data_IF_304979923411
#
_entry.id   IF_304979923411
#
_cell.length_a   1.000
_cell.length_b   1.000
_cell.length_c   1.000
_cell.angle_alpha   90.00
_cell.angle_beta   90.00
_cell.angle_gamma   90.00
#
_symmetry.space_group_name_H-M   'P 1'
#
loop_
_entity.id
_entity.type
_entity.pdbx_description
1 polymer ?
#
# COMPACT_ATOMS: atom_id res chain seq x y z
N UNK A 1 31.73 68.63 -8.39
CA UNK A 1 32.23 66.56 -7.76
C UNK A 1 32.45 67.46 -5.89
N UNK A 2 33.30 68.03 -4.93
CA UNK A 2 33.18 67.72 -3.39
C UNK A 2 31.82 67.77 -2.54
N UNK A 3 30.65 68.61 -3.31
CA UNK A 3 29.52 68.54 -2.54
C UNK A 3 28.63 67.41 -3.16
N UNK A 4 28.48 66.54 -3.83
CA UNK A 4 27.58 65.16 -4.09
C UNK A 4 28.10 64.07 -3.52
N UNK A 5 29.73 64.33 -3.08
CA UNK A 5 30.54 63.08 -2.29
C UNK A 5 30.21 63.23 -0.65
N UNK A 6 29.51 64.46 -0.17
CA UNK A 6 29.26 64.87 1.39
C UNK A 6 27.63 64.45 1.43
N UNK A 7 26.51 64.06 0.21
CA UNK A 7 25.34 64.23 0.50
C UNK A 7 25.42 62.23 0.40
N UNK A 8 26.24 62.01 -0.58
CA UNK A 8 25.97 60.20 -0.77
C UNK A 8 26.31 59.36 0.97
N UNK A 9 27.39 60.01 1.39
CA UNK A 9 27.70 59.67 2.64
C UNK A 9 26.82 59.78 4.02
N UNK A 10 25.56 60.49 3.74
CA UNK A 10 24.91 61.16 4.84
C UNK A 10 23.97 59.88 4.80
N UNK A 11 23.23 59.65 3.63
CA UNK A 11 22.38 58.25 3.76
C UNK A 11 23.00 57.06 3.63
N UNK A 12 23.78 56.88 3.09
CA UNK A 12 24.68 55.61 2.87
C UNK A 12 24.69 54.85 4.58
N UNK A 13 25.11 55.29 5.40
CA UNK A 13 25.34 55.06 6.43
C UNK A 13 23.84 54.20 7.77
N UNK A 14 22.94 55.25 7.89
CA UNK A 14 21.73 54.90 8.13
C UNK A 14 21.55 53.52 7.61
N UNK A 15 21.76 53.28 5.98
CA UNK A 15 20.96 52.21 5.09
C UNK A 15 21.59 51.16 5.37
N UNK A 16 23.03 51.28 5.41
CA UNK A 16 23.89 49.95 5.53
C UNK A 16 23.93 49.50 7.36
N UNK A 17 23.52 50.49 8.09
CA UNK A 17 22.93 49.62 9.40
C UNK A 17 21.90 49.63 9.96
N UNK A 18 20.61 49.93 8.95
CA UNK A 18 19.58 49.21 8.97
C UNK A 18 19.46 47.83 8.36
N UNK A 19 20.53 47.97 6.98
CA UNK A 19 19.91 46.70 6.31
C UNK A 19 20.96 45.23 6.85
N UNK A 20 22.07 46.16 8.16
CA UNK A 20 22.64 44.85 9.22
C UNK A 20 22.15 44.48 10.09
N UNK A 21 21.32 45.16 10.63
CA UNK A 21 20.29 44.78 11.55
C UNK A 21 19.38 43.81 11.16
N UNK A 22 18.85 44.26 10.05
CA UNK A 22 17.43 44.02 9.36
C UNK A 22 18.10 41.85 9.40
N UNK A 23 19.26 41.72 8.75
CA UNK A 23 20.00 41.15 8.19
C UNK A 23 20.17 39.92 9.42
N UNK A 24 20.59 40.50 10.57
CA UNK A 24 20.97 39.87 11.96
C UNK A 24 20.01 39.10 12.35
N UNK A 25 18.82 40.24 12.84
CA UNK A 25 17.57 40.00 13.08
C UNK A 25 16.70 38.43 12.19
N UNK A 26 16.83 38.80 11.00
CA UNK A 26 16.25 37.50 9.69
C UNK A 26 17.31 36.23 10.21
N UNK A 27 18.03 36.27 10.49
CA UNK A 27 19.49 35.43 10.52
C UNK A 27 19.33 34.50 12.07
N UNK A 28 19.03 35.29 12.75
CA UNK A 28 18.56 35.12 14.50
C UNK A 28 17.64 34.57 14.98
N UNK A 29 16.48 34.89 13.87
CA UNK A 29 14.08 34.08 13.64
C UNK A 29 14.69 32.89 12.86
N UNK A 30 15.83 33.15 11.66
CA UNK A 30 15.47 32.03 11.06
C UNK A 30 16.32 30.65 10.84
N UNK A 31 17.91 31.06 12.01
CA UNK A 31 18.44 29.79 12.28
C UNK A 31 17.90 29.13 13.20
N UNK A 32 16.93 29.98 14.41
CA UNK A 32 16.28 28.48 15.14
C UNK A 32 14.92 27.48 14.46
N UNK A 33 14.61 28.19 13.48
CA UNK A 33 13.15 27.45 12.36
C UNK A 33 13.95 26.76 11.41
N UNK A 34 15.33 26.50 11.39
CA UNK A 34 16.20 26.18 10.10
C UNK A 34 16.48 24.76 11.46
N UNK A 35 17.33 25.26 12.22
CA UNK A 35 17.60 24.01 13.39
C UNK A 35 16.37 23.34 13.95
N UNK A 36 14.89 24.15 14.09
CA UNK A 36 13.74 22.88 14.27
C UNK A 36 13.20 22.56 13.03
N UNK A 37 13.39 22.86 11.78
CA UNK A 37 13.41 21.97 10.47
C UNK A 37 13.78 20.65 10.46
N UNK A 38 15.74 21.20 10.56
CA UNK A 38 16.66 20.20 10.53
C UNK A 38 16.18 18.73 11.47
N UNK A 39 16.34 19.35 12.42
CA UNK A 39 16.11 18.71 13.92
C UNK A 39 14.61 17.71 13.65
N UNK A 40 13.84 17.73 12.73
CA UNK A 40 12.20 16.75 12.74
C UNK A 40 13.24 15.25 12.31
N UNK A 41 14.26 15.14 11.63
CA UNK A 41 14.37 13.91 11.41
C UNK A 41 15.45 12.74 12.19
N UNK A 42 15.51 13.08 13.65
CA UNK A 42 15.71 11.82 14.22
C UNK A 42 15.08 11.50 15.18
N UNK A 43 14.05 11.45 15.54
CA UNK A 43 12.62 11.01 16.91
C UNK A 43 13.76 10.31 17.65
N UNK A 44 14.38 10.02 18.34
CA UNK A 44 14.67 8.88 19.18
C UNK A 44 14.30 8.64 20.08
N UNK A 45 13.61 7.29 19.47
CA UNK A 45 12.16 6.40 20.21
C UNK A 45 12.94 5.36 21.07
N UNK A 46 13.20 5.08 22.27
CA UNK A 46 13.38 4.48 23.34
C UNK A 46 13.07 2.91 22.34
N UNK A 47 11.87 2.72 22.27
CA UNK A 47 11.50 1.33 21.60
C UNK A 47 11.80 1.08 20.60
N UNK A 48 12.41 2.05 20.07
CA UNK A 48 13.48 1.17 18.58
C UNK A 48 14.53 0.76 19.18
N UNK A 49 15.22 0.99 20.25
CA UNK A 49 16.83 0.33 20.81
C UNK A 49 15.82 -1.33 21.43
N UNK A 50 15.11 -1.03 22.13
CA UNK A 50 14.41 -2.27 22.39
C UNK A 50 13.96 -3.24 21.32
N UNK A 51 13.49 -2.56 20.59
CA UNK A 51 13.27 -3.68 19.17
C UNK A 51 14.59 -4.03 18.49
N UNK A 52 15.56 -3.18 18.55
CA UNK A 52 16.60 -3.60 18.12
C UNK A 52 17.36 -4.98 18.22
N UNK A 53 17.13 -5.75 17.00
CA UNK A 53 17.96 -7.55 17.01
C UNK A 53 16.71 -8.61 17.43
N UNK A 54 15.60 -8.15 18.18
CA UNK A 54 14.78 -9.01 18.28
C UNK A 54 14.37 -10.17 17.14
N UNK A 55 14.07 -10.97 17.76
CA UNK A 55 13.81 -12.56 16.96
C UNK A 55 12.26 -12.38 17.66
N UNK A 56 11.24 -12.04 17.88
CA UNK A 56 10.11 -11.75 18.33
C UNK A 56 9.39 -13.00 17.12
N UNK A 57 8.04 -13.30 17.24
CA UNK A 57 6.93 -13.70 16.52
C UNK A 57 6.04 -12.81 16.44
N UNK A 58 5.43 -13.24 15.57
CA UNK A 58 4.17 -11.89 14.84
C UNK A 58 3.58 -11.13 15.93
N UNK A 59 2.71 -12.66 16.67
CA UNK A 59 2.00 -12.37 17.98
C UNK A 59 2.69 -11.62 19.18
N UNK A 60 4.43 -11.73 19.27
CA UNK A 60 4.81 -10.89 20.09
C UNK A 60 5.04 -9.63 20.13
N UNK A 61 4.97 -9.17 18.85
CA UNK A 61 5.26 -7.61 18.00
C UNK A 61 3.78 -6.85 18.36
N UNK A 62 2.96 -7.90 17.79
CA UNK A 62 1.29 -7.41 18.28
C UNK A 62 1.32 -6.75 19.40
N UNK A 63 1.15 -7.59 20.16
CA UNK A 63 1.09 -7.40 21.44
C UNK A 63 2.13 -6.51 22.12
N UNK A 64 3.06 -6.34 21.84
CA UNK A 64 4.34 -5.54 22.20
C UNK A 64 3.38 -3.94 21.90
N UNK A 65 3.04 -4.09 20.23
CA UNK A 65 2.43 -2.68 19.88
C UNK A 65 1.06 -2.21 20.42
N UNK A 66 0.40 -3.42 20.98
CA UNK A 66 -1.07 -2.81 21.33
C UNK A 66 -0.39 -2.46 23.19
N UNK A 67 0.22 -2.95 23.82
CA UNK A 67 0.85 -2.47 25.11
C UNK A 67 1.43 -1.11 24.81
N UNK A 68 1.87 -0.49 23.63
CA UNK A 68 2.76 0.66 23.61
C UNK A 68 1.98 1.48 23.36
N UNK A 69 1.00 1.18 22.45
CA UNK A 69 -0.12 2.37 22.03
C UNK A 69 -0.60 2.40 23.42
N UNK A 70 -1.27 1.15 24.68
CA UNK A 70 -1.80 1.58 25.68
C UNK A 70 -1.05 2.53 26.67
N UNK A 71 0.47 2.23 26.79
CA UNK A 71 0.66 3.24 27.79
C UNK A 71 1.03 4.67 26.89
N UNK A 72 1.74 5.01 25.81
CA UNK A 72 1.99 5.94 24.86
C UNK A 72 1.32 6.71 24.21
N UNK A 73 -0.32 5.92 23.70
CA UNK A 73 -0.54 6.37 22.80
C UNK A 73 -0.23 5.99 21.33
N UNK A 74 -1.21 5.37 20.41
CA UNK A 74 -1.63 4.58 19.10
C UNK A 74 -0.56 5.34 18.27
N UNK A 75 -0.90 7.05 18.13
CA UNK A 75 -0.29 7.78 17.03
C UNK A 75 1.59 7.55 17.60
N UNK A 76 1.69 8.17 18.89
CA UNK A 76 3.42 7.05 19.39
C UNK A 76 3.81 5.88 18.74
N UNK A 77 3.05 5.04 18.93
CA UNK A 77 3.02 3.62 18.37
C UNK A 77 3.12 3.66 16.99
N UNK A 78 2.50 3.99 16.58
CA UNK A 78 2.26 4.49 14.69
C UNK A 78 3.76 4.80 14.20
N UNK A 79 4.34 5.94 15.01
CA UNK A 79 5.64 6.52 14.56
C UNK A 79 6.50 5.63 14.99
N UNK A 80 6.73 5.28 15.63
CA UNK A 80 8.09 4.03 16.33
C UNK A 80 7.93 2.55 14.95
N UNK A 81 6.72 2.21 15.03
CA UNK A 81 6.65 1.20 14.09
C UNK A 81 7.18 1.29 12.29
N UNK A 82 7.25 2.70 12.22
CA UNK A 82 7.70 3.27 10.81
C UNK A 82 9.00 3.36 11.03
N UNK A 83 9.62 3.58 11.87
CA UNK A 83 11.05 3.25 12.19
C UNK A 83 11.85 2.55 12.60
N UNK A 84 11.30 1.61 13.31
CA UNK A 84 12.11 0.65 13.96
C UNK A 84 12.24 -0.64 12.77
N UNK A 85 13.25 -1.18 13.45
CA UNK A 85 13.99 -2.21 12.69
C UNK A 85 12.93 -3.39 13.41
N UNK A 86 12.61 -4.72 11.97
CA UNK A 86 12.22 -5.65 11.92
C UNK A 86 13.02 -7.13 11.77
N UNK A 87 13.22 -8.09 11.99
CA UNK A 87 13.74 -9.18 11.22
C UNK A 87 12.93 -9.66 10.51
N UNK A 88 13.32 -10.37 9.09
CA UNK A 88 12.91 -10.39 7.39
C UNK A 88 11.58 -11.51 7.60
N UNK A 89 10.61 -11.17 7.25
CA UNK A 89 9.30 -12.29 7.26
C UNK A 89 8.25 -12.00 8.33
N UNK A 90 8.45 -10.82 9.05
CA UNK A 90 7.46 -10.14 10.09
C UNK A 90 6.63 -9.01 9.04
N UNK A 91 5.74 -9.16 8.77
CA UNK A 91 4.54 -8.31 8.17
C UNK A 91 3.93 -7.06 8.76
N UNK A 92 4.60 -6.30 7.92
CA UNK A 92 4.38 -4.56 8.69
C UNK A 92 3.49 -4.23 8.03
N UNK A 93 2.35 -4.73 7.65
CA UNK A 93 1.43 -4.21 6.87
C UNK A 93 0.13 -4.64 8.02
N UNK A 94 -0.04 -5.86 8.37
CA UNK A 94 -0.99 -6.71 9.50
C UNK A 94 -0.06 -5.98 10.93
N UNK A 95 1.04 -5.30 11.46
CA UNK A 95 1.38 -4.91 12.49
C UNK A 95 0.72 -3.45 12.31
N UNK A 96 0.51 -2.90 11.55
CA UNK A 96 -0.05 -1.47 10.75
C UNK A 96 -1.59 -1.44 11.18
N UNK A 97 -2.39 -2.71 10.94
CA UNK A 97 -3.70 -3.01 11.42
C UNK A 97 -3.44 -2.89 12.57
N UNK A 98 -2.78 -3.73 13.78
CA UNK A 98 -2.83 -3.70 15.07
C UNK A 98 -2.91 -2.37 15.61
N UNK A 99 -1.72 -1.48 14.84
CA UNK A 99 -1.83 0.05 15.45
C UNK A 99 -2.67 0.72 15.14
N UNK A 100 -3.27 0.63 14.15
CA UNK A 100 -4.44 1.41 13.62
C UNK A 100 -5.51 1.09 14.30
N UNK A 101 -6.21 0.29 14.74
CA UNK A 101 -7.23 -0.75 15.79
C UNK A 101 -7.40 0.07 16.94
N UNK A 102 -6.05 0.39 18.06
CA UNK A 102 -6.08 0.90 18.71
C UNK A 102 -5.72 2.60 18.53
N UNK A 103 -5.33 2.83 17.60
CA UNK A 103 -5.80 4.52 16.96
C UNK A 103 -7.44 5.13 16.89
N UNK A 104 -8.15 3.63 16.18
CA UNK A 104 -9.21 4.13 16.30
C UNK A 104 -10.23 3.64 17.62
N UNK A 105 -9.51 2.96 18.21
CA UNK A 105 -10.01 2.95 20.19
C UNK A 105 -9.39 4.60 20.82
N UNK A 106 -9.25 4.90 20.57
CA UNK A 106 -8.70 6.26 20.97
C UNK A 106 -9.04 7.80 20.61
N UNK A 107 -9.16 7.55 19.23
CA UNK A 107 -9.45 8.55 18.36
C UNK A 107 -11.00 8.61 17.31
N UNK A 108 -12.05 7.69 17.29
CA UNK A 108 -12.98 7.27 17.04
C UNK A 108 -12.28 7.85 14.75
N UNK A 109 -13.14 7.95 14.40
CA UNK A 109 -12.82 8.76 12.92
C UNK A 109 -11.85 9.61 12.96
N UNK A 110 -11.79 10.34 13.65
CA UNK A 110 -10.53 11.37 13.85
C UNK A 110 -9.39 10.59 13.29
N UNK A 111 -9.06 9.44 13.50
CA UNK A 111 -8.05 8.56 13.83
C UNK A 111 -7.38 8.77 12.18
N UNK A 112 -8.76 8.93 10.78
CA UNK A 112 -8.09 8.59 9.33
C UNK A 112 -7.10 9.88 9.16
N UNK A 113 -7.68 10.93 9.83
CA UNK A 113 -6.64 12.21 9.54
C UNK A 113 -5.17 12.05 9.93
N UNK A 114 -4.87 10.90 11.12
CA UNK A 114 -3.91 10.22 11.67
C UNK A 114 -2.82 9.33 11.04
N UNK A 115 -3.64 8.46 10.24
CA UNK A 115 -3.32 7.46 9.56
C UNK A 115 -2.95 8.09 8.04
N UNK A 116 -1.75 7.64 7.81
CA UNK A 116 -0.96 8.12 6.18
C UNK A 116 -1.11 6.55 5.35
N UNK A 117 -0.31 6.84 4.34
CA UNK A 117 -0.42 5.92 3.24
C UNK A 117 0.73 5.14 3.13
N UNK A 118 1.76 5.18 4.49
CA UNK A 118 2.66 4.20 5.17
C UNK A 118 2.06 3.07 5.02
N UNK A 119 3.05 1.40 5.10
CA UNK A 119 2.38 0.97 5.51
C UNK A 119 1.17 -0.10 4.56
N UNK A 120 1.05 0.62 3.00
CA UNK A 120 -0.23 0.74 1.86
C UNK A 120 -1.73 0.53 2.69
N UNK A 121 -1.59 2.05 3.61
CA UNK A 121 -2.75 2.17 4.00
C UNK A 121 -3.59 1.25 5.31
N UNK A 122 -2.88 0.58 5.28
CA UNK A 122 -3.36 -0.51 6.87
C UNK A 122 -4.03 0.03 7.88
N UNK A 123 -3.32 0.88 8.33
CA UNK A 123 -3.84 1.95 9.55
C UNK A 123 -5.22 2.86 9.04
N UNK A 124 -5.69 3.19 7.64
CA UNK A 124 -6.92 3.66 7.45
C UNK A 124 -7.84 2.54 7.19
N UNK A 125 -7.69 1.04 6.92
CA UNK A 125 -8.46 0.20 7.01
C UNK A 125 -9.16 -0.01 8.01
N UNK A 126 -8.60 -0.06 9.37
CA UNK A 126 -8.92 -0.10 10.29
C UNK A 126 -10.07 0.91 11.04
N UNK A 127 -9.82 1.77 10.67
CA UNK A 127 -10.63 3.08 10.85
C UNK A 127 -12.12 2.37 10.43
N UNK A 128 -12.04 2.39 9.65
CA UNK A 128 -13.15 2.16 8.51
C UNK A 128 -14.29 0.89 9.19
N UNK A 129 -13.05 -0.28 9.68
CA UNK A 129 -13.58 -1.46 9.63
C UNK A 129 -14.37 -0.92 11.71
N UNK A 130 -13.67 0.16 12.07
CA UNK A 130 -13.86 0.38 13.72
C UNK A 130 -15.27 0.91 13.58
N UNK A 131 -15.61 1.74 12.53
CA UNK A 131 -16.63 2.27 12.25
C UNK A 131 -18.23 1.38 11.90
N UNK A 132 -17.66 0.23 11.01
CA UNK A 132 -18.72 -0.49 10.94
C UNK A 132 -19.35 -1.09 11.77
N UNK A 133 -17.70 -1.73 12.85
CA UNK A 133 -18.48 -3.07 13.80
C UNK A 133 -18.98 -2.09 14.80
N UNK A 134 -18.63 -0.76 15.18
CA UNK A 134 -19.72 -0.10 16.50
C UNK A 134 -21.03 0.39 15.89
N UNK A 135 -21.01 1.18 14.68
CA UNK A 135 -21.94 1.99 14.11
C UNK A 135 -22.79 0.65 13.27
N UNK A 136 -22.31 -0.35 12.61
CA UNK A 136 -23.64 -1.46 11.99
C UNK A 136 -23.13 -0.72 10.81
N UNK A 137 -24.44 -1.71 9.75
CA UNK A 137 -24.20 -1.14 8.53
C UNK A 137 -25.12 0.02 7.97
N UNK A 138 -25.78 1.28 9.23
CA UNK A 138 -26.24 2.24 8.84
C UNK A 138 -25.31 2.67 8.30
N UNK A 139 -23.71 2.56 9.09
CA UNK A 139 -22.86 3.71 8.98
C UNK A 139 -21.91 3.67 7.36
N UNK A 140 -22.62 2.61 6.59
CA UNK A 140 -21.91 2.79 5.23
C UNK A 140 -21.72 4.15 4.48
N UNK A 141 -22.62 5.10 4.58
CA UNK A 141 -22.83 6.84 4.30
C UNK A 141 -21.17 6.99 5.31
N UNK A 142 -21.20 7.34 5.92
CA UNK A 142 -20.14 7.69 7.30
C UNK A 142 -18.62 7.11 6.40
N UNK A 143 -18.76 6.16 6.30
CA UNK A 143 -17.64 5.26 5.81
C UNK A 143 -17.08 5.79 4.71
N UNK A 144 -17.95 5.95 3.69
CA UNK A 144 -17.63 7.10 2.33
C UNK A 144 -17.21 7.97 2.27
N UNK A 145 -17.76 9.17 3.31
CA UNK A 145 -17.30 10.40 3.66
C UNK A 145 -15.88 10.42 4.54
N UNK A 146 -15.71 8.96 5.28
CA UNK A 146 -14.41 9.11 5.84
C UNK A 146 -13.23 8.53 4.68
N UNK A 147 -14.00 8.16 3.82
CA UNK A 147 -12.75 7.50 3.01
C UNK A 147 -12.22 8.87 1.88
N UNK A 148 -13.03 9.72 1.59
CA UNK A 148 -12.63 10.69 1.36
C UNK A 148 -11.64 12.21 1.77
N UNK A 149 -11.53 11.55 2.88
CA UNK A 149 -10.62 12.33 3.94
C UNK A 149 -9.18 11.31 3.95
N UNK A 150 -8.99 10.36 3.42
CA UNK A 150 -7.97 9.60 3.82
C UNK A 150 -6.85 10.01 3.16
N UNK A 151 -5.57 10.18 3.68
CA UNK A 151 -4.38 10.84 3.32
C UNK A 151 -4.04 9.51 2.04
N UNK A 152 -3.07 10.70 1.18
CA UNK A 152 -2.35 9.48 -0.20
C UNK A 152 -3.46 10.07 -1.21
N UNK A 153 -4.79 10.70 -1.58
CA UNK A 153 -4.79 11.05 -3.12
C UNK A 153 -5.91 9.83 -3.11
N UNK A 154 -5.79 9.90 -4.49
CA UNK A 154 -7.16 8.60 -5.24
C UNK A 154 -6.59 7.37 -4.96
N UNK A 155 -5.43 7.01 -4.94
CA UNK A 155 -5.03 5.47 -4.30
C UNK A 155 -5.63 4.99 -2.74
N UNK A 156 -5.36 6.11 -1.66
CA UNK A 156 -5.79 5.83 -0.73
C UNK A 156 -7.21 5.93 -0.80
N UNK A 157 -7.91 6.78 -1.71
CA UNK A 157 -9.95 6.47 -1.44
C UNK A 157 -9.96 4.62 -1.89
N UNK A 158 -9.83 4.70 -2.87
CA UNK A 158 -9.72 2.97 -3.05
C UNK A 158 -9.60 1.75 -1.86
N UNK A 159 -8.27 1.92 -1.37
CA UNK A 159 -7.62 1.56 -0.50
C UNK A 159 -8.49 1.80 0.53
N UNK A 160 -9.23 2.80 1.01
CA UNK A 160 -9.87 3.00 2.77
C UNK A 160 -11.23 1.82 1.87
N UNK A 161 -11.97 1.69 0.79
CA UNK A 161 -13.11 0.42 0.81
C UNK A 161 -12.37 -0.59 0.53
N UNK A 162 -11.20 -1.04 0.03
CA UNK A 162 -10.39 -2.22 0.36
C UNK A 162 -10.40 -2.51 2.02
N UNK A 163 -10.08 -2.03 2.86
CA UNK A 163 -10.15 -1.98 4.23
C UNK A 163 -11.46 -2.05 4.46
N UNK A 164 -12.64 -1.36 4.04
CA UNK A 164 -14.00 -1.85 4.65
C UNK A 164 -14.20 -3.43 4.43
N UNK A 165 -13.82 -3.84 3.64
CA UNK A 165 -14.26 -4.53 2.74
C UNK A 165 -13.56 -6.12 4.26
N UNK A 166 -12.45 -5.82 4.61
CA UNK A 166 -12.11 -6.91 5.65
C UNK A 166 -13.20 -7.03 6.60
N UNK A 167 -13.32 -5.28 7.05
CA UNK A 167 -14.66 -5.53 8.41
C UNK A 167 -16.01 -5.92 7.85
N UNK A 168 -16.43 -5.83 6.82
CA UNK A 168 -17.71 -6.40 5.85
C UNK A 168 -17.63 -7.66 6.39
N UNK A 169 -16.66 -8.05 5.76
CA UNK A 169 -16.95 -9.87 6.11
C UNK A 169 -16.84 -10.54 7.11
N UNK A 170 -16.24 -10.12 8.41
CA UNK A 170 -15.88 -10.10 9.80
C UNK A 170 -17.50 -9.47 10.28
N UNK A 171 -18.31 -8.44 9.82
CA UNK A 171 -19.98 -8.19 10.35
C UNK A 171 -20.49 -8.77 10.07
N UNK A 172 -20.50 -9.47 8.60
CA UNK A 172 -21.45 -10.63 8.39
C UNK A 172 -21.24 -12.14 8.69
N UNK A 173 -20.25 -11.96 9.71
CA UNK A 173 -20.14 -13.61 10.67
C UNK A 173 -19.26 -14.42 9.53
N UNK A 174 -18.38 -13.72 8.60
CA UNK A 174 -17.90 -14.29 7.26
C UNK A 174 -18.45 -15.18 6.47
N UNK A 175 -19.68 -15.04 6.25
CA UNK A 175 -20.62 -15.03 5.18
C UNK A 175 -20.37 -14.44 4.04
N UNK A 176 -19.24 -15.25 3.32
CA UNK A 176 -18.72 -14.40 1.93
C UNK A 176 -19.67 -13.92 1.15
N UNK A 177 -21.11 -14.24 1.12
CA UNK A 177 -22.12 -14.02 0.05
C UNK A 177 -23.18 -12.72 0.52
N UNK A 178 -23.07 -12.41 1.52
CA UNK A 178 -23.78 -11.63 2.46
C UNK A 178 -22.52 -10.62 2.07
N UNK A 179 -21.56 -10.81 2.52
CA UNK A 179 -20.12 -9.74 2.93
C UNK A 179 -20.33 -8.75 0.72
N UNK A 180 -20.49 -9.51 0.12
CA UNK A 180 -20.69 -9.20 -1.21
C UNK A 180 -21.60 -8.43 -1.68
N UNK A 181 -22.73 -9.04 -1.07
CA UNK A 181 -24.33 -8.27 -1.20
C UNK A 181 -24.02 -6.83 0.07
N UNK A 182 -23.52 -6.51 0.69
CA UNK A 182 -23.01 -5.31 1.72
C UNK A 182 -22.23 -4.69 0.78
N UNK A 183 -20.90 -5.22 0.33
CA UNK A 183 -20.08 -4.06 -0.82
C UNK A 183 -20.88 -3.48 -1.98
N UNK A 184 -21.67 -4.25 -2.69
CA UNK A 184 -22.55 -3.74 -3.52
C UNK A 184 -23.11 -2.50 -2.95
N UNK A 185 -23.79 -2.29 -2.00
CA UNK A 185 -24.33 -0.97 -1.53
C UNK A 185 -23.48 0.44 -1.34
N UNK A 186 -21.83 0.04 -1.59
CA UNK A 186 -20.82 1.22 -1.53
C UNK A 186 -20.35 1.84 -3.04
N UNK A 187 -20.77 0.93 -3.96
CA UNK A 187 -20.59 0.98 -5.59
C UNK A 187 -21.18 2.57 -5.78
N UNK A 188 -20.13 3.22 -6.95
CA UNK A 188 -20.87 4.19 -7.36
C UNK A 188 -20.24 4.64 -8.54
N UNK A 189 -21.68 4.70 -9.39
CA UNK A 189 -21.70 5.07 -10.62
C UNK A 189 -20.27 6.43 -11.32
N UNK A 190 -20.12 6.95 -9.99
CA UNK A 190 -18.96 7.90 -9.84
C UNK A 190 -17.58 7.38 -10.01
N UNK A 191 -17.54 6.88 -9.78
CA UNK A 191 -16.20 5.94 -9.69
C UNK A 191 -16.26 4.40 -10.23
N UNK A 192 -17.19 4.06 -11.13
CA UNK A 192 -17.31 2.88 -12.50
C UNK A 192 -17.56 1.92 -11.11
N UNK A 193 -18.07 1.70 -9.75
CA UNK A 193 -18.27 0.77 -9.66
C UNK A 193 -16.70 0.41 -8.21
N UNK A 194 -15.74 0.97 -8.38
CA UNK A 194 -14.09 0.57 -8.00
C UNK A 194 -14.39 0.32 -6.22
N UNK A 195 -15.62 1.07 -5.77
CA UNK A 195 -15.92 0.87 -4.32
C UNK A 195 -16.00 -0.66 -3.76
N UNK A 196 -17.12 -1.49 -4.14
CA UNK A 196 -17.30 -2.59 -4.37
C UNK A 196 -16.48 -3.26 -4.65
N UNK A 197 -15.58 -2.83 -5.90
CA UNK A 197 -14.86 -4.40 -6.10
C UNK A 197 -13.66 -4.06 -5.20
N UNK A 198 -13.52 -2.86 -4.75
CA UNK A 198 -11.97 -2.95 -3.60
C UNK A 198 -12.52 -3.48 -1.80
N UNK A 199 -13.75 -3.41 -1.74
CA UNK A 199 -14.59 -3.87 -0.81
C UNK A 199 -14.45 -5.58 -0.90
N UNK A 200 -15.02 -6.17 -1.85
CA UNK A 200 -15.07 -7.51 -2.23
C UNK A 200 -13.57 -7.92 -2.62
N UNK A 201 -12.21 -7.06 -2.50
CA UNK A 201 -10.93 -7.41 -2.71
C UNK A 201 -10.34 -7.89 -1.26
N UNK A 202 -10.99 -6.47 -0.43
CA UNK A 202 -10.73 -6.64 1.12
C UNK A 202 -11.16 -7.92 1.98
N UNK A 203 -12.71 -8.53 1.32
CA UNK A 203 -13.34 -9.03 1.80
C UNK A 203 -12.82 -10.57 1.54
N UNK A 204 -12.28 -10.83 0.45
CA UNK A 204 -11.32 -11.75 -0.38
C UNK A 204 -9.96 -11.93 1.09
N UNK A 205 -9.26 -10.75 0.99
CA UNK A 205 -7.99 -11.08 1.43
C UNK A 205 -8.48 -11.69 3.26
N UNK A 206 -9.41 -10.96 3.77
CA UNK A 206 -9.89 -11.53 5.06
C UNK A 206 -10.34 -12.77 4.88
N UNK A 207 -10.97 -13.19 4.21
CA UNK A 207 -11.23 -14.73 4.15
C UNK A 207 -10.04 -15.79 4.49
N UNK A 208 -8.84 -15.22 3.29
CA UNK A 208 -7.33 -16.12 3.93
C UNK A 208 -7.23 -16.01 5.23
N UNK A 209 -7.05 -15.31 6.02
CA UNK A 209 -6.57 -15.11 6.92
C UNK A 209 -7.21 -15.35 8.74
N UNK A 210 -8.32 -14.71 8.22
CA UNK A 210 -9.23 -14.82 9.59
C UNK A 210 -8.91 -13.79 10.84
N UNK A 211 -8.20 -12.76 10.62
CA UNK A 211 -7.89 -11.91 11.37
C UNK A 211 -8.61 -11.17 12.52
N UNK A 212 -10.23 -10.87 12.19
CA UNK A 212 -10.82 -9.97 12.84
C UNK A 212 -11.69 -10.37 13.97
N UNK A 213 -12.24 -12.05 13.27
CA UNK A 213 -12.61 -13.10 14.37
C UNK A 213 -12.25 -14.63 13.75
N UNK A 214 -11.43 -14.83 14.18
CA UNK A 214 -11.06 -16.24 14.37
C UNK A 214 -11.93 -17.45 14.12
N UNK A 215 -13.13 -17.46 15.59
CA UNK A 215 -13.89 -18.35 15.24
C UNK A 215 -15.10 -18.45 14.76
N UNK A 216 -15.84 -17.20 13.80
CA UNK A 216 -16.66 -17.02 13.32
C UNK A 216 -15.60 -17.39 11.81
N UNK A 217 -14.61 -17.39 11.24
CA UNK A 217 -13.71 -17.85 10.37
C UNK A 217 -13.55 -19.33 10.26
N UNK A 218 -13.30 -19.91 10.93
CA UNK A 218 -13.17 -21.24 11.67
C UNK A 218 -14.72 -21.97 10.97
N UNK A 219 -15.54 -21.62 11.51
CA UNK A 219 -16.96 -21.92 11.06
C UNK A 219 -17.30 -21.60 10.15
N UNK A 220 -16.59 -20.82 9.12
CA UNK A 220 -17.33 -20.68 7.85
C UNK A 220 -16.38 -20.79 6.66
N UNK A 221 -14.89 -21.18 7.23
CA UNK A 221 -13.68 -21.27 5.93
C UNK A 221 -14.14 -22.70 5.16
N UNK A 222 -14.42 -23.41 5.50
CA UNK A 222 -14.23 -24.94 5.05
C UNK A 222 -15.50 -24.80 3.88
N UNK A 223 -16.65 -23.89 4.11
CA UNK A 223 -17.98 -23.80 3.00
C UNK A 223 -17.28 -23.38 1.83
N UNK A 224 -16.04 -22.07 1.94
CA UNK A 224 -15.61 -21.23 0.82
C UNK A 224 -14.21 -21.63 0.24
N UNK A 225 -13.18 -22.52 0.79
CA UNK A 225 -12.14 -22.84 0.42
C UNK A 225 -12.11 -24.47 0.49
N UNK A 226 -11.86 -25.45 -0.80
CA UNK A 226 -12.03 -26.30 -0.55
C UNK A 226 -10.53 -27.28 -1.16
N UNK A 227 -10.34 -28.13 -0.67
CA UNK A 227 -8.94 -28.77 -0.66
C UNK A 227 -8.94 -29.32 -1.98
N UNK A 228 -9.67 -29.93 -2.55
CA UNK A 228 -10.24 -30.32 -4.37
C UNK A 228 -9.71 -29.20 -5.14
N UNK A 229 -10.40 -28.01 -5.12
CA UNK A 229 -10.10 -26.89 -6.01
C UNK A 229 -10.17 -25.67 -5.06
N UNK A 230 -8.98 -25.44 -5.31
CA UNK A 230 -7.48 -24.17 -4.93
C UNK A 230 -7.65 -22.41 -5.39
N UNK A 231 -9.00 -23.21 -6.39
CA UNK A 231 -9.18 -21.79 -7.35
C UNK A 231 -10.74 -20.97 -6.44
N UNK A 232 -11.32 -21.79 -5.76
CA UNK A 232 -12.79 -21.77 -5.23
C UNK A 232 -12.21 -20.33 -4.06
N UNK A 233 -13.12 -20.17 -3.19
CA UNK A 233 -14.40 -19.23 -3.59
C UNK A 233 -13.97 -18.42 -5.24
N UNK A 234 -12.78 -17.99 -6.20
CA UNK A 234 -13.28 -16.75 -6.95
C UNK A 234 -14.20 -17.32 -8.34
N UNK A 235 -14.46 -18.63 -8.22
CA UNK A 235 -15.23 -19.33 -9.68
C UNK A 235 -16.47 -19.76 -9.10
N UNK A 236 -16.67 -19.67 -8.29
CA UNK A 236 -18.01 -20.02 -7.37
C UNK A 236 -19.04 -19.18 -7.82
N UNK A 237 -20.52 -19.75 -7.92
CA UNK A 237 -21.37 -18.80 -8.68
C UNK A 237 -21.63 -17.75 -7.97
N UNK A 238 -21.56 -17.73 -6.64
CA UNK A 238 -22.18 -16.56 -5.77
C UNK A 238 -21.19 -15.49 -6.42
N UNK A 239 -19.61 -15.48 -6.68
CA UNK A 239 -18.98 -14.62 -7.12
C UNK A 239 -18.84 -13.88 -8.28
N UNK A 240 -19.45 -12.42 -8.07
CA UNK A 240 -20.07 -11.55 -9.45
C UNK A 240 -18.68 -11.89 -10.26
N UNK A 241 -18.96 -11.88 -11.69
CA UNK A 241 -17.90 -11.92 -12.73
C UNK A 241 -17.05 -10.63 -12.64
N UNK A 242 -17.75 -9.36 -12.96
CA UNK A 242 -16.94 -8.15 -12.54
C UNK A 242 -15.68 -8.60 -10.64
N UNK A 243 -15.81 -8.95 -9.95
CA UNK A 243 -15.60 -9.04 -8.87
C UNK A 243 -14.79 -10.08 -8.87
N UNK A 244 -14.84 -10.90 -9.74
CA UNK A 244 -13.66 -12.47 -10.08
C UNK A 244 -12.17 -12.25 -9.78
N UNK A 245 -11.59 -10.89 -10.55
CA UNK A 245 -10.38 -10.67 -10.92
C UNK A 245 -9.80 -10.06 -9.51
N UNK A 246 -10.66 -9.24 -8.97
CA UNK A 246 -9.87 -8.47 -7.70
C UNK A 246 -9.61 -9.81 -6.64
N UNK A 247 -10.60 -11.16 -6.75
CA UNK A 247 -10.29 -11.77 -5.92
C UNK A 247 -9.26 -12.59 -6.14
N UNK A 248 -9.24 -13.35 -7.30
CA UNK A 248 -8.07 -13.70 -7.96
C UNK A 248 -6.95 -13.40 -7.48
N UNK A 249 -6.88 -11.70 -7.90
CA UNK A 249 -5.72 -11.01 -7.42
C UNK A 249 -5.07 -11.18 -6.44
N UNK A 250 -6.20 -11.49 -5.10
CA UNK A 250 -5.79 -11.93 -3.47
C UNK A 250 -5.84 -12.93 -3.29
N UNK A 251 -5.89 -14.12 -4.05
CA UNK A 251 -6.16 -15.74 -3.83
C UNK A 251 -4.84 -16.31 -3.20
N UNK A 252 -3.50 -15.28 -4.14
CA UNK A 252 -2.05 -15.91 -4.44
C UNK A 252 -1.68 -16.74 -2.65
N UNK A 253 -1.99 -15.98 -1.47
CA UNK A 253 -1.60 -16.69 -0.31
C UNK A 253 -2.29 -18.13 -0.12
N UNK A 254 -3.20 -17.95 -0.67
CA UNK A 254 -4.12 -19.64 -0.60
C UNK A 254 -3.32 -20.78 -1.31
N UNK A 255 -3.11 -20.26 -2.99
CA UNK A 255 -2.04 -20.78 -3.47
C UNK A 255 -1.38 -21.19 -3.54
N UNK A 256 0.08 -20.65 -2.40
CA UNK A 256 0.61 -20.74 -1.65
C UNK A 256 0.64 -22.11 -0.60
N UNK A 257 -0.23 -22.03 -0.09
CA UNK A 257 -0.48 -22.76 0.80
C UNK A 257 -0.83 -23.95 0.58
N UNK A 258 -2.06 -24.29 -0.62
CA UNK A 258 -2.25 -25.14 -1.62
C UNK A 258 -1.55 -26.42 -2.17
N UNK A 259 0.00 -25.33 -2.34
CA UNK A 259 1.24 -26.17 -2.70
C UNK A 259 2.01 -26.61 -1.45
N UNK A 260 1.70 -26.35 -0.10
CA UNK A 260 2.42 -26.94 1.30
C UNK A 260 3.16 -25.65 1.42
N UNK A 261 3.16 -24.43 1.13
CA UNK A 261 4.88 -23.59 1.30
C UNK A 261 3.95 -22.99 2.56
N UNK A 262 5.48 -22.58 3.63
CA UNK A 262 5.43 -21.88 4.71
C UNK A 262 5.11 -20.02 4.21
N UNK A 263 3.18 -19.57 4.36
CA UNK A 263 4.19 -18.22 4.09
C UNK A 263 4.89 -17.06 4.36
N UNK A 264 5.30 -17.59 5.27
CA UNK A 264 6.68 -16.18 6.18
C UNK A 264 7.73 -16.64 4.74
N UNK A 265 8.02 -17.77 4.56
CA UNK A 265 8.99 -17.66 3.71
C UNK A 265 9.15 -18.80 2.33
N UNK A 266 7.84 -18.18 1.12
CA UNK A 266 7.61 -19.85 0.34
C UNK A 266 9.06 -19.50 -0.99
N UNK A 267 8.80 -20.16 -1.85
CA UNK A 267 10.83 -20.75 -2.49
C UNK A 267 9.86 -20.78 -3.83
N UNK A 268 11.27 -21.02 -4.55
CA UNK A 268 10.54 -20.84 -6.31
C UNK A 268 10.10 -21.88 -6.36
N UNK A 269 10.24 -22.92 -6.08
CA UNK A 269 9.83 -24.08 -6.10
C UNK A 269 8.45 -24.14 -5.73
N UNK A 270 7.93 -23.70 -4.77
CA UNK A 270 6.35 -23.28 -4.32
C UNK A 270 5.74 -22.16 -5.44
N UNK A 271 6.39 -21.35 -5.74
CA UNK A 271 5.60 -20.03 -6.97
C UNK A 271 5.62 -20.78 -8.01
N UNK A 272 6.59 -22.01 -8.25
CA UNK A 272 6.69 -22.25 -10.16
C UNK A 272 5.00 -23.38 -9.62
N UNK A 273 4.71 -24.57 -8.25
CA UNK A 273 3.77 -24.88 -8.61
C UNK A 273 2.42 -24.55 -8.09
N UNK A 274 2.59 -23.41 -7.48
CA UNK A 274 1.41 -22.36 -7.53
C UNK A 274 0.57 -21.89 -8.56
N UNK A 275 1.82 -21.66 -10.01
CA UNK A 275 1.39 -20.64 -10.68
C UNK A 275 0.64 -21.75 -11.64
N UNK A 276 1.03 -23.27 -11.53
CA UNK A 276 0.21 -24.19 -12.41
C UNK A 276 -1.65 -23.93 -11.95
N UNK A 277 -1.69 -23.38 -11.21
CA UNK A 277 -3.49 -23.55 -10.99
C UNK A 277 -4.13 -22.55 -11.59
N UNK A 278 -3.48 -21.24 -11.49
CA UNK A 278 -3.62 -20.84 -12.91
C UNK A 278 -4.19 -20.95 -14.27
N UNK A 279 -3.37 -21.64 -14.81
CA UNK A 279 -3.18 -22.80 -15.96
C UNK A 279 -5.18 -23.70 -15.94
N UNK A 280 -5.47 -23.77 -14.92
CA UNK A 280 -6.75 -24.74 -14.83
C UNK A 280 -7.96 -23.73 -15.19
N UNK A 281 -7.85 -22.53 -15.42
CA UNK A 281 -8.56 -21.83 -15.83
C UNK A 281 -8.49 -21.40 -17.14
N UNK A 282 -9.60 -21.18 -18.06
CA UNK A 282 -9.90 -21.46 -19.29
C UNK A 282 -8.80 -20.47 -20.04
N UNK A 283 -8.60 -21.11 -21.03
CA UNK A 283 -7.33 -20.39 -22.20
C UNK A 283 -7.92 -18.90 -22.91
N UNK A 284 -9.43 -19.15 -22.85
CA UNK A 284 -10.11 -18.37 -23.30
C UNK A 284 -10.55 -16.85 -22.21
N UNK A 285 -10.14 -17.35 -21.23
CA UNK A 285 -10.39 -16.07 -20.25
C UNK A 285 -9.01 -15.31 -19.63
N UNK A 286 -8.67 -14.50 -20.49
CA UNK A 286 -7.33 -13.57 -19.90
C UNK A 286 -7.76 -12.96 -19.41
N UNK A 287 -9.11 -12.00 -18.62
CA UNK A 287 -9.44 -11.54 -17.41
C UNK A 287 -8.86 -12.21 -16.13
N UNK A 288 -9.31 -13.52 -16.29
CA UNK A 288 -9.01 -14.13 -14.76
C UNK A 288 -7.91 -14.71 -14.84
N UNK A 289 -7.24 -15.37 -15.90
CA UNK A 289 -5.81 -15.56 -16.41
C UNK A 289 -4.76 -14.43 -15.73
N UNK A 290 -5.47 -13.41 -16.55
CA UNK A 290 -3.87 -12.20 -15.75
C UNK A 290 -4.47 -12.05 -14.47
N UNK A 291 -5.41 -11.74 -13.93
CA UNK A 291 -5.63 -11.78 -12.56
C UNK A 291 -5.28 -12.72 -11.17
N UNK A 292 -4.90 -14.15 -12.27
CA UNK A 292 -4.76 -14.49 -11.34
C UNK A 292 -3.09 -14.91 -11.28
N UNK A 293 -2.24 -14.93 -12.15
CA UNK A 293 -1.08 -14.57 -12.45
C UNK A 293 -0.44 -13.21 -11.76
N UNK A 294 -1.14 -12.28 -12.12
CA UNK A 294 -1.18 -11.07 -11.76
C UNK A 294 -1.15 -10.68 -9.81
N UNK A 295 -2.08 -11.82 -9.01
CA UNK A 295 -1.68 -11.75 -7.54
C UNK A 295 -0.16 -12.27 -7.14
N UNK A 296 0.47 -13.04 -8.26
CA UNK A 296 1.78 -13.41 -7.91
C UNK A 296 2.71 -12.37 -7.71
N UNK A 297 2.51 -11.63 -8.98
CA UNK A 297 3.44 -9.87 -8.83
C UNK A 297 3.65 -9.06 -7.59
N UNK A 298 2.17 -9.20 -7.31
CA UNK A 298 1.51 -8.39 -6.09
C UNK A 298 2.41 -8.72 -4.44
N UNK A 299 2.49 -10.01 -4.76
CA UNK A 299 2.83 -10.83 -3.64
C UNK A 299 4.63 -10.75 -3.74
N UNK A 300 5.37 -11.18 -5.00
CA UNK A 300 6.96 -11.41 -5.02
C UNK A 300 7.56 -9.96 -4.52
N UNK A 301 7.02 -8.64 -5.07
CA UNK A 301 7.48 -7.57 -4.18
C UNK A 301 7.43 -7.31 -2.74
N UNK A 302 6.63 -7.86 -2.22
CA UNK A 302 6.54 -7.34 -0.97
C UNK A 302 7.47 -8.99 0.00
N UNK A 303 7.76 -9.89 -0.49
CA UNK A 303 8.34 -11.42 -0.49
C UNK A 303 9.73 -10.42 -0.49
N UNK A 304 10.26 -10.40 -2.00
CA UNK A 304 11.76 -10.02 -2.07
C UNK A 304 12.20 -8.99 -1.12
N UNK A 305 11.69 -8.11 -0.79
CA UNK A 305 11.88 -6.94 0.55
C UNK A 305 11.80 -7.77 2.02
N UNK A 306 11.70 -9.38 2.15
CA UNK A 306 11.28 -9.36 3.30
C UNK A 306 9.69 -9.07 4.23
N UNK A 307 8.91 -8.76 3.25
CA UNK A 307 7.65 -8.22 3.96
C UNK A 307 7.50 -7.14 4.29
N UNK A 308 8.91 -6.31 4.70
CA UNK A 308 8.77 -4.53 4.55
C UNK A 308 8.22 -3.90 3.54
N UNK A 309 6.69 -3.61 3.74
CA UNK A 309 5.99 -2.57 3.17
C UNK A 309 5.81 -1.16 3.17
N UNK A 310 6.86 -0.45 3.99
CA UNK A 310 7.26 0.68 4.52
C UNK A 310 7.53 1.93 3.41
N UNK A 311 8.50 1.42 2.29
CA UNK A 311 8.86 2.47 1.20
C UNK A 311 8.74 0.77 0.19
N UNK A 312 7.89 0.29 -0.45
CA UNK A 312 8.59 -1.06 -1.67
C UNK A 312 9.12 0.37 -2.81
N UNK A 313 8.94 1.20 -2.96
CA UNK A 313 9.49 2.63 -4.30
C UNK A 313 11.36 2.05 -3.89
N UNK A 314 12.02 1.98 -2.90
CA UNK A 314 13.25 1.89 -1.91
C UNK A 314 13.67 0.46 -2.00
N UNK A 315 12.78 -0.51 -3.56
CA UNK A 315 13.54 -1.80 -3.41
C UNK A 315 15.04 -1.40 -4.21
N UNK A 316 15.99 -2.54 -4.05
CA UNK A 316 17.40 -2.47 -4.41
C UNK A 316 17.34 -3.60 -5.46
N UNK A 317 18.10 -3.48 -6.88
CA UNK A 317 18.09 -4.13 -7.92
C UNK A 317 18.33 -5.51 -7.66
N UNK A 318 18.79 -5.95 -6.58
CA UNK A 318 18.73 -7.44 -6.84
C UNK A 318 17.37 -8.00 -5.92
N UNK A 319 16.57 -7.14 -5.30
CA UNK A 319 15.26 -7.76 -4.72
C UNK A 319 14.56 -7.53 -5.97
N UNK A 320 14.51 -6.66 -7.10
CA UNK A 320 13.75 -6.06 -8.49
C UNK A 320 14.32 -7.47 -9.18
N UNK A 321 15.35 -7.74 -9.35
CA UNK A 321 15.91 -9.03 -10.05
C UNK A 321 15.32 -10.19 -9.77
N UNK A 322 14.95 -10.50 -8.85
CA UNK A 322 14.13 -11.64 -7.85
C UNK A 322 12.98 -11.89 -8.20
N UNK A 323 12.05 -10.40 -8.48
CA UNK A 323 10.69 -10.58 -8.82
C UNK A 323 10.73 -10.67 -10.19
N UNK A 324 11.59 -10.31 -11.46
CA UNK A 324 11.46 -10.87 -12.56
C UNK A 324 11.96 -11.89 -12.75
N UNK A 325 12.92 -12.51 -12.09
CA UNK A 325 13.24 -13.94 -12.19
C UNK A 325 12.07 -15.14 -11.75
N UNK A 326 11.12 -14.56 -10.78
CA UNK A 326 10.41 -15.63 -10.18
C UNK A 326 9.34 -15.08 -11.42
N UNK A 327 8.62 -14.34 -11.74
CA UNK A 327 7.75 -14.04 -12.30
C UNK A 327 7.73 -14.68 -13.86
N UNK A 328 9.27 -15.34 -14.26
CA UNK A 328 9.56 -16.19 -15.27
C UNK A 328 9.32 -17.27 -14.82
N UNK A 329 8.89 -17.77 -14.00
CA UNK A 329 8.79 -18.96 -13.61
C UNK A 329 7.27 -19.52 -13.74
N UNK A 330 6.41 -18.39 -14.08
CA UNK A 330 4.90 -19.03 -14.91
C UNK A 330 5.11 -19.99 -16.22
N UNK A 331 6.21 -19.78 -17.06
CA UNK A 331 6.66 -20.15 -18.20
C UNK A 331 5.32 -20.30 -18.72
N UNK A 332 4.68 -19.08 -19.03
CA UNK A 332 3.20 -18.43 -19.64
C UNK A 332 3.59 -16.98 -20.14
N UNK A 333 3.61 -16.64 -21.26
CA UNK A 333 4.02 -15.38 -21.64
C UNK A 333 2.84 -14.41 -21.28
N UNK A 334 1.70 -14.50 -21.17
CA UNK A 334 0.58 -14.02 -20.64
C UNK A 334 0.71 -14.00 -19.37
N UNK A 335 1.11 -15.08 -18.28
CA UNK A 335 1.48 -15.03 -16.97
C UNK A 335 2.66 -14.07 -16.36
N UNK A 336 3.70 -14.50 -17.30
CA UNK A 336 4.90 -13.32 -17.28
C UNK A 336 4.36 -11.95 -17.04
N UNK A 337 3.89 -11.26 -18.25
CA UNK A 337 2.98 -10.21 -18.28
C UNK A 337 2.36 -9.52 -17.38
N UNK A 338 1.41 -10.39 -16.81
CA UNK A 338 0.57 -10.12 -16.29
C UNK A 338 1.15 -10.17 -14.46
N UNK A 339 2.14 -11.07 -14.24
CA UNK A 339 2.86 -11.11 -12.87
C UNK A 339 3.80 -9.59 -12.85
N UNK A 340 4.44 -9.32 -13.92
CA UNK A 340 5.57 -8.42 -14.05
C UNK A 340 4.48 -6.83 -13.72
N UNK A 341 3.20 -6.98 -14.67
CA UNK A 341 2.68 -5.55 -14.51
C UNK A 341 1.91 -5.27 -13.35
N UNK A 342 1.53 -6.68 -12.66
CA UNK A 342 1.00 -6.19 -10.92
C UNK A 342 2.16 -6.01 -10.33
N UNK A 343 4.01 -6.45 -10.23
CA UNK A 343 4.75 -5.74 -9.76
C UNK A 343 4.96 -4.64 -9.55
N UNK A 344 4.68 -3.94 -10.79
CA UNK A 344 4.94 -2.53 -11.33
C UNK A 344 3.97 -2.24 -10.20
N UNK A 345 3.05 -2.39 -10.68
CA UNK A 345 1.47 -1.49 -9.98
C UNK A 345 1.98 -1.42 -8.64
N UNK A 346 2.22 -2.25 -7.93
CA UNK A 346 2.92 -2.39 -6.71
C UNK A 346 3.81 -2.00 -6.36
N UNK A 347 4.87 -1.74 -7.12
CA UNK A 347 5.39 -0.74 -6.88
C UNK A 347 5.65 0.61 -6.93
N UNK A 348 4.56 1.09 -8.08
CA UNK A 348 4.46 2.52 -8.14
C UNK A 348 3.20 2.82 -7.35
N UNK A 349 2.19 1.85 -6.49
CA UNK A 349 1.61 2.19 -5.51
C UNK A 349 0.76 3.09 -5.71
N UNK A 350 0.13 4.15 -6.33
CA UNK A 350 -0.86 5.37 -6.94
C UNK A 350 0.67 6.48 -7.06
N UNK A 351 1.72 5.88 -6.52
CA UNK A 351 2.48 7.52 -7.21
C UNK A 351 3.06 7.89 -5.60
N UNK A 352 2.30 7.10 -4.39
CA UNK A 352 2.79 7.14 -2.68
C UNK A 352 4.10 6.55 -3.01
N UNK A 353 4.52 5.53 -3.22
CA UNK A 353 6.17 5.46 -2.98
C UNK A 353 6.81 5.60 -3.93
N UNK A 354 8.59 5.52 -3.47
CA UNK A 354 9.10 6.28 -3.82
C UNK A 354 9.47 6.10 -5.30
N UNK A 355 9.53 6.71 -6.64
CA UNK A 355 9.43 5.98 -8.11
C UNK A 355 10.44 5.78 -8.49
N UNK A 356 11.44 5.55 -8.12
CA UNK A 356 12.78 4.77 -8.48
C UNK A 356 12.98 3.44 -8.52
N UNK A 357 12.20 2.41 -7.82
CA UNK A 357 12.04 0.97 -7.83
C UNK A 357 11.58 0.64 -9.46
N UNK A 358 10.40 1.78 -9.52
CA UNK A 358 9.20 1.52 -10.42
C UNK A 358 9.97 1.70 -11.98
N UNK A 359 10.53 2.40 -12.02
CA UNK A 359 11.73 3.13 -13.14
C UNK A 359 12.49 2.04 -13.33
N UNK A 360 13.61 1.52 -12.30
CA UNK A 360 14.72 0.08 -12.45
C UNK A 360 13.91 -1.08 -12.35
N UNK A 361 12.75 -1.38 -11.91
CA UNK A 361 12.18 -2.64 -12.61
C UNK A 361 11.92 -2.88 -13.89
N UNK A 362 11.32 -1.79 -14.56
CA UNK A 362 11.20 -1.60 -16.21
C UNK A 362 12.17 -1.59 -16.73
N UNK A 363 13.78 -1.03 -16.09
CA UNK A 363 14.56 -1.40 -16.77
C UNK A 363 15.24 -2.50 -17.08
N UNK A 364 15.11 -3.26 -15.87
CA UNK A 364 15.43 -4.86 -15.77
C UNK A 364 15.01 -5.94 -17.23
N UNK A 365 13.65 -5.40 -17.46
CA UNK A 365 12.63 -6.39 -18.42
C UNK A 365 13.64 -6.20 -19.88
N UNK A 366 12.66 -7.02 -20.84
CA UNK A 366 13.18 -6.84 -22.13
C UNK A 366 12.16 -7.15 -23.17
N UNK A 367 12.27 -6.26 -24.38
CA UNK A 367 11.89 -7.19 -25.18
C UNK A 367 10.13 -6.29 -25.18
N UNK A 368 9.30 -7.39 -25.45
CA UNK A 368 8.07 -6.90 -25.26
C UNK A 368 7.45 -6.70 -23.98
N UNK A 369 8.25 -7.34 -22.99
CA UNK A 369 7.68 -7.43 -21.50
C UNK A 369 7.85 -5.55 -21.08
N UNK A 370 9.43 -5.36 -21.50
CA UNK A 370 9.84 -3.48 -21.38
C UNK A 370 8.87 -2.81 -21.94
N UNK A 371 8.69 -3.33 -23.20
CA UNK A 371 7.54 -2.24 -23.61
C UNK A 371 5.97 -2.43 -23.12
N UNK A 372 5.69 -3.48 -22.35
CA UNK A 372 4.60 -3.38 -21.46
C UNK A 372 4.58 -2.31 -19.86
N UNK A 373 5.80 -2.60 -19.90
CA UNK A 373 6.01 -2.40 -18.26
C UNK A 373 6.04 -0.62 -18.73
N UNK A 374 6.99 -0.19 -19.72
CA UNK A 374 6.93 1.32 -19.36
C UNK A 374 5.58 1.76 -20.17
N UNK A 375 4.98 1.43 -20.84
CA UNK A 375 3.30 1.71 -21.52
C UNK A 375 2.57 1.68 -19.81
N UNK A 376 2.84 0.78 -19.22
CA UNK A 376 2.13 1.36 -18.19
C UNK A 376 2.31 1.94 -17.26
N UNK A 377 3.66 2.23 -16.91
CA UNK A 377 4.35 3.13 -15.99
C UNK A 377 3.84 4.69 -16.44
N UNK A 378 3.99 5.08 -17.86
CA UNK A 378 3.34 6.12 -18.37
C UNK A 378 2.67 6.41 -17.88
N UNK A 379 1.28 5.01 -17.94
CA UNK A 379 -0.22 5.78 -17.97
C UNK A 379 -0.32 5.59 -16.29
N UNK A 380 0.49 5.06 -15.57
CA UNK A 380 -0.07 5.75 -14.47
C UNK A 380 0.36 6.64 -13.61
N UNK A 381 1.69 7.04 -14.16
CA UNK A 381 2.83 8.28 -13.95
C UNK A 381 0.87 9.65 -14.64
N UNK A 382 0.57 9.15 -15.38
CA UNK A 382 -0.48 10.37 -16.41
C UNK A 382 -1.48 10.20 -15.30
N UNK A 383 -2.17 9.52 -14.71
CA UNK A 383 -3.45 8.84 -14.02
C UNK A 383 -3.24 9.18 -12.47
N UNK A 384 -2.14 9.39 -11.78
CA UNK A 384 -1.85 9.52 -10.10
C UNK A 384 -1.31 10.41 -10.05
N UNK A 385 -0.66 10.93 -11.12
CA UNK A 385 0.37 12.78 -10.58
C UNK A 385 -0.87 14.16 -11.31
N UNK A 386 -1.44 14.22 -10.35
CA UNK A 386 -1.94 15.68 -10.08
C UNK A 386 -0.93 16.78 -10.53
N UNK A 387 -0.02 17.03 -9.77
CA UNK A 387 0.65 17.62 -9.86
C UNK A 387 1.28 18.02 -11.02
N UNK A 388 1.68 18.99 -12.28
CA UNK A 388 2.00 19.12 -13.89
C UNK A 388 3.66 19.18 -13.35
N UNK A 389 4.16 19.78 -12.75
CA UNK A 389 5.42 20.00 -12.41
C UNK A 389 6.01 18.29 -11.98
N UNK A 390 6.02 17.79 -11.45
CA UNK A 390 6.21 16.00 -10.92
C UNK A 390 5.05 15.20 -11.97
N UNK A 391 4.23 15.35 -12.68
CA UNK A 391 4.39 14.82 -13.52
C UNK A 391 4.76 14.69 -14.93
N UNK A 392 5.72 16.33 -14.85
CA UNK A 392 6.52 16.34 -16.25
C UNK A 392 7.82 15.99 -15.98
N UNK A 393 8.64 16.18 -14.52
CA UNK A 393 9.79 15.18 -14.29
C UNK A 393 9.79 14.12 -14.43
N UNK A 394 8.88 12.86 -13.39
CA UNK A 394 8.47 11.62 -13.81
C UNK A 394 8.59 11.35 -15.12
N UNK A 395 7.50 11.96 -15.96
CA UNK A 395 7.69 11.32 -17.47
C UNK A 395 9.12 11.98 -17.98
N UNK A 396 9.96 12.62 -17.62
CA UNK A 396 11.18 12.80 -18.54
C UNK A 396 11.82 11.90 -18.15
N UNK A 397 11.94 10.85 -16.94
CA UNK A 397 12.62 9.79 -16.90
C UNK A 397 12.38 8.50 -17.65
N UNK A 398 11.33 8.45 -18.68
CA UNK A 398 10.84 7.36 -19.29
C UNK A 398 11.65 7.39 -20.37
N UNK A 399 11.62 6.20 -21.06
CA UNK A 399 12.51 6.35 -22.47
C UNK A 399 11.86 7.23 -23.28
N UNK A 400 12.26 7.78 -24.85
CA UNK A 400 11.70 8.79 -25.08
C UNK A 400 10.32 8.85 -25.70
N UNK A 401 10.41 7.36 -26.18
CA UNK A 401 9.01 6.78 -27.28
C UNK A 401 7.87 6.99 -26.13
N UNK A 402 7.86 6.65 -24.75
CA UNK A 402 6.48 7.15 -23.84
C UNK A 402 6.56 8.01 -23.51
N UNK A 403 7.49 9.46 -22.93
CA UNK A 403 7.15 10.28 -22.30
C UNK A 403 5.87 11.44 -23.22
N UNK A 404 5.97 10.66 -24.69
CA UNK A 404 4.61 11.53 -25.18
C UNK A 404 3.32 11.18 -24.82
N UNK A 405 3.07 10.27 -24.50
CA UNK A 405 2.42 9.53 -24.16
C UNK A 405 1.80 9.50 -22.32
N UNK A 406 2.96 9.44 -22.05
CA UNK A 406 2.87 10.10 -20.48
C UNK A 406 2.29 11.66 -20.00
N UNK A 407 3.00 12.65 -21.16
CA UNK A 407 2.97 14.01 -20.68
C UNK A 407 1.04 14.44 -21.23
N UNK A 408 0.50 13.61 -22.34
CA UNK A 408 -1.20 13.51 -22.15
C UNK A 408 -1.99 14.09 -21.37
#
# INVERSE_FOLDING_TARGET
>A
MQRMLSHMRRFALPLVFVSGVVLTIAVLVLLPRVNSVLSSHQQNFEEVKELTGTTWTFQEYSDYFRKLSEDKGAEYAFKVLRVAPFPPGIDLHLLAHVVGEMLYKQKGIAAIAICTDDFRNACSHTVVIGILLEHGEGSLPEIAETCKKAPGGKGAYNLCFHGLGHGVLAYTGYDFEKSIEMCKKVGTKEHNDREYIECVGGSSMEMMAGVHDRQAWEAQKGKYFKEDDPLAPCDASFMPREAQPICYIHLTPHLFQAVGADLRNPTPKNFKDAFAYCNALSEDDDLLRNACYGGFGKEFIVIARGKDVRDIGASRTDELQKTVDWCALANDTLGEKACQSSALASLFWGGENTPDASFGFCALTTGEFQTACYTQLAGQVQFYSTDPAKKADLCKRLPEQYQTQCNR
#
